data_IF_675960009375
#
_entry.id   IF_675960009375
#
_cell.length_a   1.000
_cell.length_b   1.000
_cell.length_c   1.000
_cell.angle_alpha   90.00
_cell.angle_beta   90.00
_cell.angle_gamma   90.00
#
_symmetry.space_group_name_H-M   'P 1'
#
loop_
_entity.id
_entity.type
_entity.pdbx_description
1 polymer ?
#
# COMPACT_ATOMS: atom_id res chain seq x y z
N UNK A 1 36.47 -22.32 47.21
CA UNK A 1 34.43 -22.68 47.27
C UNK A 1 33.95 -21.43 46.96
N UNK A 2 33.95 -20.49 47.02
CA UNK A 2 32.74 -18.83 46.75
C UNK A 2 32.94 -18.63 44.76
N UNK A 3 34.19 -19.22 44.12
CA UNK A 3 34.24 -18.76 43.23
C UNK A 3 33.95 -20.48 42.03
N UNK A 4 34.00 -21.49 42.97
CA UNK A 4 33.29 -22.57 41.86
C UNK A 4 31.95 -22.52 41.39
N UNK A 5 31.27 -21.67 42.76
CA UNK A 5 30.11 -21.77 42.75
C UNK A 5 29.09 -20.27 42.16
N UNK A 6 30.19 -19.66 41.48
CA UNK A 6 29.58 -18.53 41.10
C UNK A 6 29.81 -19.00 39.98
N UNK A 7 30.64 -19.76 39.09
CA UNK A 7 30.64 -20.54 37.66
C UNK A 7 29.89 -21.50 37.27
N UNK A 8 28.97 -22.12 37.87
CA UNK A 8 28.11 -23.23 37.92
C UNK A 8 26.48 -22.28 37.63
N UNK A 9 26.45 -21.20 38.94
CA UNK A 9 25.13 -20.23 38.33
C UNK A 9 25.03 -19.93 37.08
N UNK A 10 26.81 -19.50 36.34
CA UNK A 10 26.95 -18.45 35.18
C UNK A 10 26.28 -19.70 33.93
N UNK A 11 26.11 -20.67 34.24
CA UNK A 11 26.16 -22.11 32.96
C UNK A 11 24.40 -22.29 33.07
N UNK A 12 23.48 -22.10 34.35
CA UNK A 12 22.37 -22.86 34.34
C UNK A 12 21.39 -21.63 33.85
N UNK A 13 21.87 -20.49 33.66
CA UNK A 13 21.43 -19.47 32.67
C UNK A 13 21.32 -19.34 31.51
N UNK A 14 22.17 -20.17 31.24
CA UNK A 14 22.60 -20.34 29.52
C UNK A 14 21.62 -21.62 29.06
N UNK A 15 20.97 -22.48 29.52
CA UNK A 15 20.38 -23.61 29.45
C UNK A 15 18.70 -23.45 29.32
N UNK A 16 18.39 -22.20 30.07
CA UNK A 16 17.00 -22.06 29.37
C UNK A 16 16.71 -21.93 27.91
N UNK A 17 16.83 -22.90 27.13
CA UNK A 17 16.45 -22.20 25.25
C UNK A 17 14.85 -22.34 25.93
N UNK A 18 14.22 -21.21 26.19
CA UNK A 18 12.83 -19.95 26.24
C UNK A 18 11.88 -21.42 25.69
N UNK A 19 10.67 -21.67 26.14
CA UNK A 19 9.59 -22.27 25.87
C UNK A 19 8.49 -21.36 24.73
N UNK A 20 9.30 -20.22 24.16
CA UNK A 20 8.95 -19.75 23.16
C UNK A 20 9.06 -20.47 21.81
N UNK A 21 10.20 -21.16 21.64
CA UNK A 21 10.55 -22.03 20.81
C UNK A 21 10.27 -23.39 20.04
N UNK A 22 9.95 -24.06 21.71
CA UNK A 22 9.20 -25.33 21.52
C UNK A 22 8.26 -26.19 21.25
N UNK A 23 8.15 -26.37 19.76
CA UNK A 23 6.81 -26.54 18.48
C UNK A 23 6.90 -25.72 17.61
N UNK A 24 8.33 -25.30 17.32
CA UNK A 24 8.69 -24.27 15.93
C UNK A 24 9.78 -25.24 15.22
N UNK A 25 10.57 -25.70 15.82
CA UNK A 25 11.55 -26.29 15.08
C UNK A 25 11.50 -26.61 13.74
N UNK A 26 10.30 -27.19 12.92
CA UNK A 26 10.01 -27.79 11.95
C UNK A 26 8.95 -27.23 11.03
N UNK A 27 9.08 -25.65 11.89
CA UNK A 27 8.46 -24.25 10.80
C UNK A 27 9.20 -24.01 10.06
N UNK A 28 9.10 -24.20 8.51
CA UNK A 28 9.74 -23.67 7.72
C UNK A 28 9.46 -21.92 7.18
N UNK A 29 9.54 -21.19 7.14
CA UNK A 29 9.67 -20.05 6.60
C UNK A 29 8.72 -20.27 5.21
N UNK A 30 7.90 -19.24 4.98
CA UNK A 30 7.54 -19.11 3.43
C UNK A 30 9.04 -18.70 2.41
N UNK A 31 9.01 -19.17 1.04
CA UNK A 31 9.30 -18.76 0.05
C UNK A 31 8.73 -17.71 -0.70
N UNK A 32 7.72 -17.41 -0.61
CA UNK A 32 6.97 -16.94 -1.41
C UNK A 32 7.26 -15.32 -1.90
N UNK A 33 7.58 -15.12 -2.77
CA UNK A 33 7.89 -13.64 -2.72
C UNK A 33 6.73 -12.88 -4.02
N UNK A 34 5.95 -13.41 -4.58
CA UNK A 34 4.74 -13.25 -5.64
C UNK A 34 4.10 -12.05 -5.53
N UNK A 35 4.45 -10.82 -6.27
CA UNK A 35 3.33 -9.61 -6.37
C UNK A 35 2.07 -9.91 -7.25
N UNK A 36 0.86 -9.82 -6.65
CA UNK A 36 -0.23 -10.56 -7.42
C UNK A 36 -1.57 -9.00 -7.74
N UNK A 37 -1.68 -8.15 -7.48
CA UNK A 37 -2.00 -6.94 -7.81
C UNK A 37 -1.14 -5.99 -7.43
N UNK A 38 -1.44 -4.93 -8.65
CA UNK A 38 -1.22 -3.49 -8.44
C UNK A 38 -2.64 -2.73 -8.05
N UNK A 39 -2.72 -1.78 -7.28
CA UNK A 39 -3.82 -0.87 -7.01
C UNK A 39 -3.49 0.31 -6.93
N UNK A 40 -4.66 1.35 -7.73
CA UNK A 40 -4.08 2.86 -8.39
C UNK A 40 -5.30 3.67 -7.04
N UNK A 41 -5.13 4.40 -6.49
CA UNK A 41 -6.05 5.45 -5.75
C UNK A 41 -5.30 6.86 -5.81
N UNK A 42 -6.70 7.81 -6.21
CA UNK A 42 -6.36 9.51 -5.65
C UNK A 42 -6.72 9.91 -4.80
N UNK A 43 -6.38 10.58 -3.98
CA UNK A 43 -6.97 11.16 -2.67
C UNK A 43 -6.86 13.00 -2.57
N UNK A 44 -7.80 13.22 -2.71
CA UNK A 44 -7.90 14.90 -1.98
C UNK A 44 -8.56 14.91 -0.62
N UNK A 45 -8.03 16.55 -0.49
CA UNK A 45 -9.32 17.30 0.50
C UNK A 45 -10.40 17.54 0.24
N UNK A 46 -11.84 17.82 0.92
CA UNK A 46 -12.97 18.59 0.36
C UNK A 46 -13.52 18.78 1.82
N UNK A 47 -13.96 20.02 2.01
CA UNK A 47 -15.02 20.80 3.29
C UNK A 47 -16.20 19.94 2.80
N UNK A 48 -17.04 19.84 3.76
CA UNK A 48 -18.45 19.38 3.56
C UNK A 48 -19.27 20.11 5.21
N UNK A 49 -20.81 20.66 4.85
CA UNK A 49 -21.64 20.89 5.85
C UNK A 49 -22.47 19.84 5.60
N UNK A 50 -22.90 19.32 7.16
CA UNK A 50 -24.31 18.25 7.58
C UNK A 50 -24.77 18.99 8.15
N UNK A 51 -26.06 18.19 8.10
CA UNK A 51 -27.30 19.01 8.91
C UNK A 51 -27.56 20.48 8.57
N UNK A 52 -27.24 20.96 7.45
CA UNK A 52 -27.22 22.19 7.27
C UNK A 52 -28.38 22.77 7.27
N UNK A 53 -29.22 24.47 8.15
CA UNK A 53 -30.30 24.98 8.32
C UNK A 53 -30.37 23.89 9.87
N UNK A 54 -30.40 23.48 10.27
CA UNK A 54 -30.64 23.07 11.78
C UNK A 54 -29.47 23.66 12.85
N UNK A 55 -30.25 23.74 14.24
CA UNK A 55 -29.40 24.25 15.16
C UNK A 55 -28.11 23.00 15.29
N UNK A 56 -27.95 22.39 14.79
CA UNK A 56 -27.07 20.77 15.01
C UNK A 56 -26.20 21.16 13.51
N UNK A 57 -26.07 22.27 12.63
CA UNK A 57 -25.39 21.94 11.79
C UNK A 57 -23.98 21.70 12.32
N UNK A 58 -22.84 21.16 11.14
CA UNK A 58 -21.43 21.32 11.79
C UNK A 58 -20.93 21.36 9.92
N UNK A 59 -19.58 21.85 10.55
CA UNK A 59 -18.89 22.17 9.48
C UNK A 59 -17.52 21.42 9.38
N UNK A 60 -17.23 20.09 8.29
CA UNK A 60 -16.73 19.31 8.38
C UNK A 60 -15.33 19.46 7.45
N UNK A 61 -14.43 19.75 8.02
CA UNK A 61 -12.88 20.16 7.45
C UNK A 61 -12.30 19.76 6.40
N UNK A 62 -11.66 19.32 6.12
CA UNK A 62 -10.22 18.05 5.65
C UNK A 62 -10.78 16.85 5.71
N UNK A 63 -11.80 16.62 4.89
CA UNK A 63 -12.65 15.60 4.35
C UNK A 63 -11.53 14.63 3.42
N UNK A 64 -11.29 13.72 3.74
CA UNK A 64 -10.47 12.70 2.34
C UNK A 64 -11.70 12.44 1.61
N UNK A 65 -11.75 12.36 0.43
CA UNK A 65 -12.60 11.70 -0.81
C UNK A 65 -11.44 10.73 -1.44
N UNK A 66 -12.16 9.58 -1.52
CA UNK A 66 -11.05 8.81 -2.26
C UNK A 66 -11.46 8.55 -3.64
N UNK A 67 -10.87 7.93 -4.70
CA UNK A 67 -11.06 7.65 -6.40
C UNK A 67 -10.30 6.52 -6.18
N UNK A 68 -10.88 5.15 -6.50
CA UNK A 68 -10.42 4.09 -6.97
C UNK A 68 -10.52 4.30 -8.47
N UNK A 69 -9.40 3.81 -8.89
CA UNK A 69 -9.61 3.98 -10.58
C UNK A 69 -9.97 2.56 -11.13
N UNK A 70 -10.53 2.35 -12.30
CA UNK A 70 -10.54 0.80 -13.14
C UNK A 70 -9.33 0.75 -13.20
N UNK A 71 -8.96 -0.34 -13.27
CA UNK A 71 -7.45 -0.94 -14.10
C UNK A 71 -8.05 -2.27 -14.62
N UNK A 72 -7.00 -2.09 -15.89
CA UNK A 72 -6.94 -3.12 -17.06
C UNK A 72 -5.55 -3.48 -16.77
N UNK A 73 -4.56 -4.48 -16.16
CA UNK A 73 -3.48 -4.75 -15.88
C UNK A 73 -3.21 -6.30 -16.68
N UNK A 74 -1.83 -6.09 -17.38
CA UNK A 74 -1.09 -7.15 -18.31
C UNK A 74 -0.03 -7.42 -17.54
N UNK A 75 0.26 -8.63 -17.66
CA UNK A 75 1.66 -9.23 -17.11
C UNK A 75 2.75 -8.32 -18.50
N UNK A 76 4.42 -8.39 -17.82
CA UNK A 76 4.87 -7.96 -18.24
C UNK A 76 6.84 -8.84 -17.91
N UNK A 77 7.51 -8.16 -18.84
CA UNK A 77 8.93 -8.88 -18.19
C UNK A 77 9.64 -7.27 -19.21
N UNK A 78 10.58 -6.54 -18.13
CA UNK A 78 11.40 -5.72 -18.35
C UNK A 78 12.21 -5.92 -18.00
N UNK A 79 13.60 -6.10 -18.80
CA UNK A 79 14.74 -5.99 -18.35
C UNK A 79 14.91 -7.37 -17.27
N UNK A 80 14.51 -8.38 -17.73
CA UNK A 80 14.16 -9.39 -16.79
C UNK A 80 13.69 -9.61 -15.62
N UNK A 81 12.74 -8.43 -15.04
CA UNK A 81 12.15 -8.47 -13.91
C UNK A 81 10.38 -8.53 -14.40
N UNK A 82 10.01 -9.45 -14.01
CA UNK A 82 8.51 -9.60 -14.51
C UNK A 82 7.50 -8.67 -13.85
N UNK A 83 6.32 -8.47 -14.26
CA UNK A 83 5.44 -7.85 -12.91
C UNK A 83 4.37 -7.46 -14.13
N UNK A 84 3.79 -5.99 -13.45
CA UNK A 84 2.51 -5.78 -14.33
C UNK A 84 2.33 -4.28 -14.86
N UNK A 85 1.82 -4.02 -16.35
CA UNK A 85 1.48 -2.78 -17.17
C UNK A 85 -0.21 -2.78 -16.86
N UNK A 86 -0.14 -1.81 -16.43
CA UNK A 86 -1.93 -1.26 -15.91
C UNK A 86 -2.32 0.05 -16.28
N UNK A 87 -2.91 -0.71 -16.99
CA UNK A 87 -4.20 0.98 -18.00
C UNK A 87 -4.89 1.59 -16.72
N UNK A 88 -4.99 3.11 -16.69
CA UNK A 88 -5.81 3.42 -15.87
C UNK A 88 -7.23 3.98 -16.55
N UNK A 89 -8.45 3.79 -16.03
CA UNK A 89 -9.36 4.52 -16.28
C UNK A 89 -10.33 4.90 -14.86
N UNK A 90 -11.37 6.04 -15.40
CA UNK A 90 -12.41 6.11 -14.05
C UNK A 90 -13.51 6.31 -14.67
N UNK A 91 -14.91 6.74 -13.80
CA UNK A 91 -15.73 7.45 -14.25
C UNK A 91 -16.46 7.46 -12.94
N UNK A 92 -18.12 8.46 -13.19
CA UNK A 92 -18.44 8.19 -11.60
C UNK A 92 -18.40 7.66 -10.71
N UNK A 93 -18.45 6.35 -10.51
CA UNK A 93 -18.54 5.60 -9.44
C UNK A 93 -16.85 5.39 -9.32
N UNK A 94 -16.17 5.69 -9.48
CA UNK A 94 -14.53 5.77 -8.93
C UNK A 94 -14.63 6.56 -7.87
N UNK A 95 -15.79 7.08 -7.73
CA UNK A 95 -15.25 8.77 -6.62
C UNK A 95 -16.26 7.75 -5.51
N UNK A 96 -15.51 7.63 -4.18
CA UNK A 96 -15.86 7.35 -2.98
C UNK A 96 -16.52 8.52 -2.18
N UNK A 97 -18.03 8.52 -1.75
CA UNK A 97 -18.30 9.43 -1.20
C UNK A 97 -17.93 8.38 0.43
N UNK A 98 -17.54 10.09 1.58
CA UNK A 98 -17.65 9.29 3.15
C UNK A 98 -19.26 9.85 3.44
N UNK A 99 -20.20 8.35 3.41
CA UNK A 99 -21.51 8.85 3.66
C UNK A 99 -22.42 9.46 3.36
N UNK A 100 -24.04 9.20 3.40
CA UNK A 100 -24.97 9.94 2.86
C UNK A 100 -25.27 11.74 2.98
N UNK A 101 -24.26 11.93 4.14
CA UNK A 101 -24.81 12.73 5.42
C UNK A 101 -24.53 14.37 5.03
N UNK A 102 -23.67 15.03 3.98
CA UNK A 102 -23.33 16.19 3.95
C UNK A 102 -23.56 16.38 2.46
N UNK A 103 -23.54 18.31 2.42
CA UNK A 103 -23.88 18.91 0.83
C UNK A 103 -23.00 18.52 -0.05
N UNK A 104 -22.27 18.69 0.00
CA UNK A 104 -21.57 17.83 -1.32
C UNK A 104 -22.22 16.50 -1.86
N UNK A 105 -22.17 16.57 -3.11
CA UNK A 105 -22.51 15.39 -3.84
C UNK A 105 -21.85 14.68 -4.59
N UNK A 106 -21.56 13.25 -5.00
CA UNK A 106 -21.00 12.58 -5.34
C UNK A 106 -20.72 13.13 -7.00
N UNK A 107 -21.13 13.51 -7.79
CA UNK A 107 -20.99 14.63 -8.82
C UNK A 107 -20.10 15.82 -8.84
N UNK A 108 -20.42 16.49 -7.38
CA UNK A 108 -19.28 17.88 -7.26
C UNK A 108 -17.71 17.45 -7.22
N UNK A 109 -17.85 16.13 -6.24
CA UNK A 109 -16.46 15.71 -5.67
C UNK A 109 -15.90 14.62 -7.06
N UNK A 110 -17.01 13.98 -8.74
CA UNK A 110 -16.07 14.05 -9.76
C UNK A 110 -15.84 15.03 -10.40
N UNK A 111 -16.81 16.35 -10.33
CA UNK A 111 -15.82 17.43 -11.49
C UNK A 111 -14.66 17.78 -10.48
N UNK A 112 -13.94 18.31 -9.38
CA UNK A 112 -13.32 18.68 -8.57
C UNK A 112 -11.94 17.35 -8.57
N UNK A 113 -12.33 16.05 -9.13
CA UNK A 113 -11.06 14.93 -9.22
C UNK A 113 -10.89 15.01 -10.48
N UNK A 114 -11.91 15.47 -11.40
CA UNK A 114 -11.12 15.36 -13.14
C UNK A 114 -10.64 16.55 -12.82
N UNK A 115 -10.78 17.82 -12.22
CA UNK A 115 -10.17 19.22 -12.89
C UNK A 115 -8.26 19.12 -12.14
N UNK A 116 -8.52 18.43 -10.59
CA UNK A 116 -7.41 17.93 -9.89
C UNK A 116 -6.48 16.74 -10.88
N UNK A 117 -7.19 15.92 -11.16
CA UNK A 117 -6.43 14.65 -12.26
C UNK A 117 -5.79 15.10 -13.69
N UNK A 118 -6.49 15.81 -14.02
CA UNK A 118 -5.76 16.73 -15.23
C UNK A 118 -4.80 17.14 -14.91
N UNK A 119 -4.32 17.94 -14.13
CA UNK A 119 -3.03 18.97 -13.51
C UNK A 119 -1.82 17.88 -13.27
N UNK A 120 -2.52 16.31 -11.99
CA UNK A 120 -1.57 15.95 -11.03
C UNK A 120 -1.33 14.81 -12.30
N UNK A 121 -2.18 14.36 -13.16
CA UNK A 121 -2.20 12.62 -13.94
C UNK A 121 -1.40 11.58 -13.69
N UNK A 122 -0.51 11.37 -13.26
CA UNK A 122 0.19 9.96 -13.39
C UNK A 122 1.25 10.19 -12.20
N UNK A 123 1.68 11.75 -11.97
CA UNK A 123 2.68 12.26 -10.89
C UNK A 123 2.30 12.38 -9.67
N UNK A 124 0.46 12.26 -9.34
CA UNK A 124 0.29 12.14 -7.93
C UNK A 124 -0.78 10.57 -7.74
N UNK A 125 -0.79 9.48 -7.14
CA UNK A 125 -1.48 8.45 -7.25
C UNK A 125 -0.54 7.83 -6.03
N UNK A 126 -1.63 6.91 -4.91
CA UNK A 126 -1.73 6.39 -3.96
C UNK A 126 -1.71 4.96 -4.62
N UNK A 127 -0.33 4.26 -4.78
CA UNK A 127 -0.44 2.90 -5.40
C UNK A 127 -0.22 1.49 -4.04
N UNK A 128 -0.78 0.67 -4.16
CA UNK A 128 -0.71 -0.40 -3.07
C UNK A 128 -0.26 -1.53 -3.92
N UNK A 129 0.24 -2.84 -3.35
CA UNK A 129 0.65 -4.01 -3.94
C UNK A 129 -0.22 -4.99 -2.93
N UNK A 130 -0.15 -6.21 -3.77
CA UNK A 130 -0.67 -7.48 -2.76
C UNK A 130 0.54 -8.62 -2.77
N UNK A 131 0.97 -9.13 -1.91
CA UNK A 131 2.02 -10.08 -1.35
C UNK A 131 1.71 -11.04 -0.32
N UNK A 132 2.51 -11.92 -0.28
CA UNK A 132 2.32 -12.75 0.39
C UNK A 132 2.73 -12.43 2.44
N UNK A 133 1.07 -13.05 2.80
CA UNK A 133 1.85 -12.52 4.26
C UNK A 133 3.58 -13.24 4.85
N UNK A 134 3.72 -12.13 5.76
CA UNK A 134 5.33 -11.87 5.80
C UNK A 134 6.24 -11.68 5.02
N UNK A 135 5.72 -11.25 3.68
CA UNK A 135 6.63 -10.61 3.02
C UNK A 135 7.22 -8.91 3.21
N UNK A 136 8.23 -8.73 3.45
CA UNK A 136 8.30 -7.53 2.39
C UNK A 136 8.60 -6.65 1.27
N UNK A 137 7.80 -5.67 1.07
CA UNK A 137 8.53 -4.92 0.22
C UNK A 137 9.33 -3.80 0.16
N UNK A 138 9.87 -3.59 -0.73
CA UNK A 138 11.36 -2.55 -0.64
C UNK A 138 11.21 -1.69 -2.06
N UNK A 139 11.25 -0.62 -2.23
CA UNK A 139 11.66 0.39 -3.39
C UNK A 139 12.58 0.40 -4.01
N UNK A 140 13.20 0.45 -5.16
CA UNK A 140 13.99 -0.40 -5.61
C UNK A 140 14.45 1.47 -6.71
N UNK A 141 15.65 1.80 -6.82
CA UNK A 141 15.94 2.56 -7.54
C UNK A 141 15.57 3.95 -6.87
N UNK A 142 14.85 4.89 -7.85
CA UNK A 142 14.03 6.17 -7.41
C UNK A 142 12.52 5.92 -7.05
N UNK A 143 11.85 4.18 -7.20
CA UNK A 143 10.50 3.84 -6.75
C UNK A 143 10.31 5.15 -5.60
N UNK A 144 9.05 5.48 -5.60
CA UNK A 144 8.28 5.70 -4.29
C UNK A 144 8.34 4.92 -3.52
N UNK A 145 8.03 5.57 -1.96
CA UNK A 145 7.12 4.64 -1.14
C UNK A 145 5.73 4.55 -1.28
N UNK A 146 5.31 3.24 -1.63
CA UNK A 146 4.02 2.78 -1.71
C UNK A 146 2.96 3.31 -0.60
N UNK A 147 1.87 3.34 -0.55
CA UNK A 147 0.80 3.88 0.10
C UNK A 147 0.76 5.15 0.86
N UNK A 148 1.74 6.49 0.08
CA UNK A 148 2.38 7.66 -0.47
C UNK A 148 1.71 8.34 -1.74
N UNK A 149 1.36 9.54 -1.80
CA UNK A 149 1.60 10.07 -3.02
C UNK A 149 2.49 10.47 -3.85
N UNK A 150 2.69 9.68 -4.92
CA UNK A 150 3.18 9.86 -5.67
C UNK A 150 3.34 9.60 -7.46
N UNK A 151 4.34 10.06 -7.90
CA UNK A 151 4.50 9.64 -9.23
C UNK A 151 5.10 8.28 -9.95
N UNK A 152 4.21 7.83 -10.86
CA UNK A 152 4.15 6.58 -11.44
C UNK A 152 4.38 6.65 -12.86
N UNK A 153 4.86 7.52 -13.49
CA UNK A 153 4.75 7.69 -14.74
C UNK A 153 5.60 7.49 -15.47
N UNK A 154 6.15 6.56 -14.72
CA UNK A 154 7.34 5.64 -15.31
C UNK A 154 7.63 4.09 -14.66
N UNK A 155 8.11 3.33 -15.64
CA UNK A 155 8.42 2.27 -14.62
C UNK A 155 9.00 2.19 -13.25
N UNK A 156 8.10 1.85 -12.52
CA UNK A 156 9.19 1.70 -10.95
C UNK A 156 9.31 0.30 -10.27
N UNK A 157 10.06 0.29 -9.95
CA UNK A 157 10.76 -1.28 -9.66
C UNK A 157 10.65 -1.60 -8.02
N UNK A 158 10.38 -3.20 -7.67
CA UNK A 158 10.01 -2.94 -6.10
C UNK A 158 10.94 -4.27 -6.01
N UNK A 159 11.33 -4.93 -4.92
CA UNK A 159 11.69 -6.03 -4.40
C UNK A 159 10.91 -6.52 -3.23
N UNK A 160 10.34 -7.52 -3.42
CA UNK A 160 9.55 -8.61 -2.42
C UNK A 160 10.08 -9.84 -2.26
N UNK A 161 11.01 -9.52 -0.78
CA UNK A 161 11.42 -10.37 0.16
C UNK A 161 10.55 -11.29 0.74
N UNK A 162 10.21 -12.79 0.95
CA UNK A 162 9.70 -13.75 1.50
C UNK A 162 10.00 -13.72 2.87
N UNK A 163 9.70 -14.46 3.84
CA UNK A 163 10.01 -14.80 5.20
C UNK A 163 11.23 -15.72 5.36
N UNK A 164 11.47 -15.83 4.05
CA UNK A 164 12.55 -17.11 4.22
C UNK A 164 13.86 -16.31 4.28
N UNK A 165 13.41 -15.20 3.52
CA UNK A 165 15.02 -13.67 3.13
C UNK A 165 14.82 -14.35 1.56
N UNK A 166 14.73 -14.84 0.76
CA UNK A 166 14.33 -15.03 -0.60
C UNK A 166 13.56 -14.24 -1.46
N UNK A 167 14.23 -13.17 -2.15
CA UNK A 167 13.38 -12.18 -2.89
C UNK A 167 13.88 -12.27 -4.61
N UNK A 168 12.69 -11.47 -5.24
CA UNK A 168 12.32 -10.93 -6.34
C UNK A 168 12.06 -10.02 -6.39
N UNK A 169 12.44 -9.45 -7.46
CA UNK A 169 12.46 -8.00 -8.27
C UNK A 169 10.97 -8.10 -9.14
N UNK A 170 10.44 -6.71 -8.74
CA UNK A 170 9.24 -6.35 -9.88
C UNK A 170 9.14 -5.31 -10.30
N UNK A 171 8.94 -5.25 -12.12
CA UNK A 171 8.37 -3.60 -12.58
C UNK A 171 7.02 -3.78 -12.49
N UNK A 172 6.48 -2.42 -12.15
CA UNK A 172 5.46 -1.40 -11.85
C UNK A 172 5.05 -0.56 -12.94
N UNK A 173 4.26 -0.69 -14.16
CA UNK A 173 4.61 0.14 -15.42
C UNK A 173 3.11 0.80 -15.35
N UNK A 174 2.90 2.02 -15.33
CA UNK A 174 0.89 2.60 -15.35
C UNK A 174 0.91 3.32 -16.59
N UNK A 175 -0.10 3.30 -16.92
CA UNK A 175 -0.47 3.68 -18.34
C UNK A 175 -1.53 4.56 -17.90
N UNK A 176 -1.40 5.94 -18.50
CA UNK A 176 -2.73 6.77 -18.28
C UNK A 176 -3.63 6.54 -19.90
N UNK A 177 -4.58 5.84 -19.16
CA UNK A 177 -5.78 5.41 -20.08
C UNK A 177 -7.03 6.78 -20.09
N UNK A 178 -6.96 7.87 -19.59
CA UNK A 178 -7.75 8.80 -19.32
C UNK A 178 -7.44 9.89 -19.92
#
# INVERSE_FOLDING_TARGET
MKSFLSIIALVVISVSTGCLKRGMEDLKNSNQNTLSTVDYTYRFLYDDVIKEGTPNQENLKDRVCEVVFKKVSTPITVNGKTGFSTILTYDANSVLKAGPTGKVTKADLYAKFQTLIANDQLNKLWVYITVPDASMVTPLEDAPKLGTPADFSKDRYYRVTAADGSSKDYVIRTIKGF
#
